data_IF_618110124819
#
_entry.id   IF_618110124819
#
_cell.length_a   1.000
_cell.length_b   1.000
_cell.length_c   1.000
_cell.angle_alpha   90.00
_cell.angle_beta   90.00
_cell.angle_gamma   90.00
#
_symmetry.space_group_name_H-M   'P 1'
#
loop_
_entity.id
_entity.type
_entity.pdbx_description
1 polymer ?
#
# COMPACT_ATOMS: atom_id res chain seq x y z
N UNK A 1 -51.10 -31.51 -18.38
CA UNK A 1 -50.87 -30.62 -19.72
C UNK A 1 -49.73 -29.88 -19.00
N UNK A 2 -49.00 -29.60 -19.45
CA UNK A 2 -47.65 -28.90 -19.37
C UNK A 2 -47.89 -27.95 -20.38
N UNK A 3 -47.51 -26.48 -20.39
CA UNK A 3 -47.35 -26.18 -21.14
C UNK A 3 -46.16 -24.97 -20.89
N UNK A 4 -45.31 -25.13 -21.56
CA UNK A 4 -43.66 -24.38 -21.47
C UNK A 4 -43.87 -22.88 -21.46
N UNK A 5 -43.47 -21.66 -20.94
CA UNK A 5 -42.71 -20.58 -21.35
C UNK A 5 -41.19 -20.04 -20.29
N UNK A 6 -40.32 -21.20 -20.19
CA UNK A 6 -39.32 -20.61 -21.45
C UNK A 6 -38.62 -19.35 -20.08
N UNK A 7 -36.96 -20.02 -20.01
CA UNK A 7 -36.32 -19.03 -19.51
C UNK A 7 -35.53 -18.15 -20.52
N UNK A 8 -35.88 -16.64 -20.40
CA UNK A 8 -34.94 -15.66 -21.05
C UNK A 8 -34.26 -15.18 -19.51
N UNK A 9 -32.87 -15.55 -19.34
CA UNK A 9 -31.74 -14.56 -18.33
C UNK A 9 -31.85 -13.67 -19.54
N UNK A 10 -31.64 -12.26 -18.94
CA UNK A 10 -31.61 -11.15 -19.25
C UNK A 10 -30.46 -11.01 -17.84
N UNK A 11 -29.09 -11.52 -18.61
CA UNK A 11 -28.02 -11.24 -17.49
C UNK A 11 -27.53 -9.40 -18.07
N UNK A 12 -27.63 -8.55 -17.75
CA UNK A 12 -27.30 -7.23 -17.95
C UNK A 12 -25.45 -7.24 -17.68
N UNK A 13 -24.66 -7.73 -18.26
CA UNK A 13 -23.29 -7.67 -17.58
C UNK A 13 -22.97 -6.37 -17.27
N UNK A 14 -22.24 -6.48 -16.33
CA UNK A 14 -21.65 -5.05 -15.89
C UNK A 14 -21.29 -4.00 -16.83
N UNK A 15 -22.18 -3.08 -16.87
CA UNK A 15 -21.46 -1.96 -17.51
C UNK A 15 -21.22 -1.54 -16.23
N UNK A 16 -19.56 -1.84 -16.53
CA UNK A 16 -18.71 -1.10 -15.48
C UNK A 16 -18.85 0.93 -15.39
N UNK A 17 -19.46 1.28 -14.69
CA UNK A 17 -19.73 2.40 -14.86
C UNK A 17 -18.53 3.49 -15.45
N UNK A 18 -18.24 3.65 -15.91
CA UNK A 18 -17.39 4.82 -16.98
C UNK A 18 -17.56 5.85 -16.01
N UNK A 19 -16.92 6.47 -15.13
CA UNK A 19 -16.81 7.61 -14.39
C UNK A 19 -16.83 8.97 -15.61
N UNK A 20 -17.97 9.34 -16.06
CA UNK A 20 -17.68 10.01 -17.21
C UNK A 20 -17.71 11.52 -16.82
N UNK A 21 -17.37 11.60 -15.23
CA UNK A 21 -16.46 13.23 -14.99
C UNK A 21 -15.00 12.89 -14.47
N UNK A 22 -14.38 11.86 -14.72
CA UNK A 22 -12.99 11.80 -14.87
C UNK A 22 -12.16 12.23 -15.64
N UNK A 23 -11.43 13.34 -15.44
CA UNK A 23 -10.14 13.97 -16.69
C UNK A 23 -9.26 13.08 -17.19
N UNK A 24 -9.30 11.89 -16.31
CA UNK A 24 -8.26 11.06 -16.85
C UNK A 24 -9.32 9.59 -16.48
N UNK A 25 -8.91 8.89 -18.23
CA UNK A 25 -9.63 7.45 -18.28
C UNK A 25 -8.94 6.53 -17.35
N UNK A 26 -9.92 5.80 -16.67
CA UNK A 26 -9.50 4.92 -15.64
C UNK A 26 -8.15 3.77 -16.21
N UNK A 27 -8.24 3.74 -17.50
CA UNK A 27 -7.37 2.71 -18.30
C UNK A 27 -5.83 3.23 -17.79
N UNK A 28 -6.17 5.02 -18.02
CA UNK A 28 -4.62 5.46 -18.25
C UNK A 28 -4.42 5.57 -16.87
N UNK A 29 -5.09 5.90 -15.73
CA UNK A 29 -4.97 5.81 -14.32
C UNK A 29 -4.16 4.53 -14.06
N UNK A 30 -4.81 3.44 -14.30
CA UNK A 30 -3.75 2.14 -13.93
C UNK A 30 -2.38 1.84 -14.80
N UNK A 31 -2.38 2.00 -15.82
CA UNK A 31 -0.96 2.43 -16.48
C UNK A 31 -0.14 3.21 -15.96
N UNK A 32 -0.64 4.20 -15.45
CA UNK A 32 0.07 5.22 -14.48
C UNK A 32 0.69 4.55 -13.37
N UNK A 33 0.12 3.89 -12.40
CA UNK A 33 -0.31 3.06 -11.07
C UNK A 33 0.77 2.52 -11.86
N UNK A 34 0.69 1.33 -12.92
CA UNK A 34 1.77 0.19 -12.79
C UNK A 34 2.90 0.31 -13.55
N UNK A 35 2.99 1.71 -14.02
CA UNK A 35 4.18 2.04 -14.33
C UNK A 35 5.56 2.48 -13.34
N UNK A 36 4.84 3.03 -12.05
CA UNK A 36 5.34 3.61 -11.27
C UNK A 36 5.96 2.55 -10.34
N UNK A 37 4.64 1.31 -9.91
CA UNK A 37 5.73 0.55 -9.14
C UNK A 37 6.59 -0.24 -9.98
N UNK A 38 6.48 -0.89 -11.12
CA UNK A 38 7.97 -0.90 -12.44
C UNK A 38 9.11 -0.03 -11.91
N UNK A 39 8.95 1.63 -11.61
CA UNK A 39 10.05 1.80 -11.74
C UNK A 39 10.61 1.99 -10.12
N UNK A 40 9.67 1.98 -9.32
CA UNK A 40 10.17 1.54 -7.67
C UNK A 40 11.04 0.03 -7.78
N UNK A 41 10.44 -0.86 -8.70
CA UNK A 41 11.13 -2.38 -8.47
C UNK A 41 12.25 -2.19 -9.45
N UNK A 42 12.62 -1.66 -10.23
CA UNK A 42 13.49 -1.50 -10.97
C UNK A 42 15.00 -1.30 -10.36
N UNK A 43 16.09 -2.50 -10.60
CA UNK A 43 17.16 -2.07 -10.11
C UNK A 43 17.96 -1.66 -10.90
N UNK A 44 17.78 -1.79 -11.95
CA UNK A 44 18.40 -0.83 -13.38
C UNK A 44 17.86 0.64 -13.38
N UNK A 45 18.94 1.40 -13.39
CA UNK A 45 18.86 3.13 -13.53
C UNK A 45 17.92 3.55 -14.61
N UNK A 46 18.48 2.84 -15.94
CA UNK A 46 17.96 2.97 -17.30
C UNK A 46 16.33 1.94 -17.56
N UNK A 47 16.42 1.21 -16.72
CA UNK A 47 14.84 0.47 -17.10
C UNK A 47 14.08 1.74 -16.27
N UNK A 48 14.75 1.85 -14.88
CA UNK A 48 13.58 2.61 -13.81
C UNK A 48 13.26 4.46 -14.84
N UNK A 49 13.76 4.62 -15.47
CA UNK A 49 13.81 6.03 -16.42
C UNK A 49 13.08 5.29 -17.73
N UNK A 50 13.17 4.35 -18.21
CA UNK A 50 12.31 4.03 -19.39
C UNK A 50 10.65 3.72 -18.30
N UNK A 51 10.57 3.21 -17.59
CA UNK A 51 9.22 3.08 -17.10
C UNK A 51 8.83 4.78 -16.77
N UNK A 52 9.42 5.50 -16.07
CA UNK A 52 8.81 7.05 -16.17
C UNK A 52 8.52 7.60 -17.41
N UNK A 53 9.67 8.02 -18.46
CA UNK A 53 9.14 7.77 -19.30
C UNK A 53 7.81 7.83 -20.16
N UNK A 54 7.71 6.47 -20.43
CA UNK A 54 6.58 5.88 -20.33
C UNK A 54 5.48 6.17 -19.62
N UNK A 55 5.49 6.38 -18.64
CA UNK A 55 4.21 7.04 -18.12
C UNK A 55 4.05 8.53 -18.35
N UNK A 56 4.95 9.23 -18.34
CA UNK A 56 5.15 10.87 -18.72
C UNK A 56 4.33 11.18 -20.36
N UNK A 57 4.80 9.84 -20.92
CA UNK A 57 4.28 10.22 -22.48
C UNK A 57 2.71 9.76 -22.67
N UNK A 58 2.15 8.66 -21.55
CA UNK A 58 0.82 8.75 -21.74
C UNK A 58 0.10 9.29 -20.68
N UNK A 59 0.72 10.37 -19.41
CA UNK A 59 -0.49 11.33 -19.20
C UNK A 59 -0.13 12.33 -19.61
N UNK A 60 0.99 12.73 -20.46
CA UNK A 60 1.41 14.06 -21.68
C UNK A 60 0.18 14.18 -22.44
N UNK A 61 -0.56 13.06 -23.08
CA UNK A 61 -1.64 13.07 -24.13
C UNK A 61 -2.96 13.56 -23.26
N UNK A 62 -3.27 13.38 -22.42
CA UNK A 62 -4.55 14.30 -21.61
C UNK A 62 -3.59 16.23 -20.68
N UNK A 63 -2.55 15.58 -20.85
CA UNK A 63 -2.26 17.38 -20.39
C UNK A 63 -2.44 16.85 -18.78
N UNK A 64 -1.68 16.14 -18.36
CA UNK A 64 -1.08 15.55 -16.85
C UNK A 64 -0.12 15.61 -16.69
N UNK A 65 0.41 15.26 -15.54
CA UNK A 65 1.69 15.14 -14.84
C UNK A 65 1.63 14.24 -13.85
N UNK A 66 3.05 13.62 -13.49
CA UNK A 66 2.85 12.49 -11.91
C UNK A 66 4.15 13.16 -10.79
N UNK A 67 3.46 12.85 -9.99
CA UNK A 67 4.77 13.22 -8.52
C UNK A 67 4.24 12.02 -7.01
N UNK A 68 5.21 11.59 -7.09
CA UNK A 68 5.15 10.68 -5.78
C UNK A 68 5.80 11.82 -4.61
N UNK A 69 4.41 11.15 -3.51
CA UNK A 69 4.91 12.27 -2.40
C UNK A 69 4.91 11.03 -1.49
N UNK A 70 5.92 11.55 0.04
CA UNK A 70 5.52 10.36 0.96
C UNK A 70 4.19 10.92 1.72
N UNK A 71 3.55 10.47 2.64
CA UNK A 71 2.67 10.68 3.53
C UNK A 71 2.38 9.86 4.22
N UNK A 72 2.91 10.04 5.60
CA UNK A 72 2.80 9.17 6.83
C UNK A 72 3.57 7.38 7.11
N UNK A 73 4.59 7.82 5.94
CA UNK A 73 5.36 6.37 5.30
C UNK A 73 4.70 5.55 4.32
N UNK A 74 3.54 6.52 3.57
CA UNK A 74 2.73 5.91 2.71
C UNK A 74 3.38 6.42 1.28
N UNK A 75 3.97 5.61 0.50
CA UNK A 75 4.01 6.62 -1.04
C UNK A 75 2.60 6.80 -1.88
N UNK A 76 2.26 7.91 -2.01
CA UNK A 76 1.22 8.28 -2.85
C UNK A 76 1.80 8.85 -4.15
N UNK A 77 1.25 8.18 -5.67
CA UNK A 77 1.08 9.05 -6.69
C UNK A 77 -0.11 9.73 -7.19
N UNK A 78 0.31 11.07 -6.94
CA UNK A 78 -0.93 12.38 -7.33
C UNK A 78 -0.03 12.50 -9.09
N UNK A 79 -1.04 12.15 -9.90
CA UNK A 79 -1.56 12.61 -11.14
C UNK A 79 -1.98 13.72 -11.06
N UNK A 80 -1.44 14.83 -11.32
CA UNK A 80 -2.51 16.43 -11.40
C UNK A 80 -2.21 17.16 -12.78
N UNK A 81 -3.35 18.02 -13.13
CA UNK A 81 -2.84 18.67 -14.39
C UNK A 81 -1.75 19.38 -14.31
N UNK A 82 -0.62 19.47 -15.87
CA UNK A 82 0.25 20.21 -15.78
C UNK A 82 0.39 21.61 -15.61
N UNK A 83 -0.59 22.19 -15.83
CA UNK A 83 -1.00 23.95 -15.74
C UNK A 83 -0.66 23.80 -14.18
N UNK A 84 -0.90 23.37 -13.58
CA UNK A 84 -0.52 23.36 -11.90
C UNK A 84 1.10 23.52 -11.54
N UNK A 85 1.68 23.32 -12.79
CA UNK A 85 3.23 23.64 -12.45
C UNK A 85 3.99 24.82 -13.43
N UNK A 86 4.39 25.03 -12.68
CA UNK A 86 5.80 25.96 -13.24
C UNK A 86 7.17 25.83 -12.75
N UNK A 87 7.64 25.70 -14.04
CA UNK A 87 9.67 25.56 -13.41
C UNK A 87 9.87 24.44 -12.50
N UNK A 88 8.49 23.53 -12.64
CA UNK A 88 8.86 21.83 -11.49
C UNK A 88 8.37 21.85 -10.06
N UNK A 89 7.55 23.35 -10.46
CA UNK A 89 7.57 23.34 -8.55
C UNK A 89 5.45 23.69 -8.89
N UNK A 90 5.09 23.04 -7.80
CA UNK A 90 3.38 23.27 -8.22
C UNK A 90 2.73 25.04 -7.66
N UNK A 91 2.61 25.60 -8.40
CA UNK A 91 1.43 26.70 -8.20
C UNK A 91 -0.02 26.37 -7.74
N UNK A 92 0.36 26.84 -6.37
CA UNK A 92 -1.42 26.56 -5.65
C UNK A 92 -1.98 28.16 -6.00
N UNK A 93 -1.69 28.84 -6.66
CA UNK A 93 -2.52 30.06 -7.49
C UNK A 93 -3.16 29.43 -8.66
N UNK A 94 -2.35 28.44 -9.40
CA UNK A 94 -3.27 27.83 -10.89
C UNK A 94 -4.23 26.70 -10.01
N UNK A 95 -4.36 26.40 -9.33
CA UNK A 95 -5.55 25.13 -8.64
C UNK A 95 -6.59 25.37 -8.64
N UNK A 96 -7.62 25.68 -9.44
CA UNK A 96 -9.16 26.31 -9.31
C UNK A 96 -10.03 25.22 -8.79
N UNK A 97 -9.42 23.95 -8.69
CA UNK A 97 -10.08 22.65 -8.57
C UNK A 97 -9.63 21.95 -7.93
N UNK A 98 -9.09 21.03 -6.85
CA UNK A 98 -8.24 20.18 -6.38
C UNK A 98 -8.96 18.34 -6.61
N UNK A 99 -9.90 18.79 -7.34
CA UNK A 99 -11.11 17.44 -7.59
C UNK A 99 -10.45 17.17 -9.01
N UNK A 100 -9.69 17.77 -9.51
CA UNK A 100 -8.76 17.12 -10.36
C UNK A 100 -8.05 16.26 -10.18
N UNK A 101 -7.25 16.26 -9.61
CA UNK A 101 -5.91 15.33 -9.64
C UNK A 101 -6.30 14.07 -8.55
N UNK A 102 -5.62 12.85 -9.29
CA UNK A 102 -6.19 11.82 -8.77
C UNK A 102 -4.47 11.35 -8.26
N UNK A 103 -5.36 10.72 -6.69
CA UNK A 103 -4.33 9.78 -6.02
C UNK A 103 -4.11 8.67 -5.28
N UNK A 104 -3.06 7.90 -5.72
CA UNK A 104 -3.25 6.89 -5.93
C UNK A 104 -2.41 5.90 -4.99
N UNK A 105 -2.43 5.08 -3.74
CA UNK A 105 -1.77 4.93 -2.86
C UNK A 105 -0.95 3.58 -3.64
N UNK A 106 0.41 3.67 -3.48
CA UNK A 106 1.25 2.75 -4.05
C UNK A 106 1.74 1.62 -3.00
N UNK A 107 1.64 1.83 -1.76
CA UNK A 107 1.32 1.10 -0.37
C UNK A 107 0.57 0.39 -0.29
N UNK A 108 -0.03 -0.53 0.40
CA UNK A 108 -1.61 -0.74 0.76
C UNK A 108 -1.88 -2.14 -0.30
N UNK A 109 -3.10 -2.86 0.55
CA UNK A 109 -3.98 -2.96 -0.81
C UNK A 109 -5.12 -1.97 -1.65
N UNK A 110 -5.28 -2.47 -3.09
CA UNK A 110 -6.10 -1.95 -3.85
C UNK A 110 -7.57 -1.74 -3.48
N UNK A 111 -7.98 -3.06 -2.52
CA UNK A 111 -9.55 -3.44 -1.90
C UNK A 111 -9.84 -3.17 -0.70
N UNK A 112 -10.60 -2.46 0.01
CA UNK A 112 -11.12 -2.71 1.46
C UNK A 112 -11.08 -4.31 1.76
N UNK A 113 -11.70 -5.30 1.31
CA UNK A 113 -11.68 -6.63 1.68
C UNK A 113 -10.23 -7.14 1.75
N UNK A 114 -9.43 -6.61 1.07
CA UNK A 114 -7.87 -6.98 1.53
C UNK A 114 -7.57 -6.61 2.46
N UNK A 115 -8.17 -5.75 2.99
CA UNK A 115 -7.22 -4.87 4.84
C UNK A 115 -7.96 -6.18 5.86
N UNK A 116 -8.87 -6.34 5.78
CA UNK A 116 -10.02 -7.28 6.48
C UNK A 116 -9.57 -8.97 6.34
N UNK A 117 -8.56 -8.91 5.01
CA UNK A 117 -8.03 -10.60 4.48
C UNK A 117 -6.52 -10.77 5.03
N UNK A 118 -5.66 -9.05 5.21
CA UNK A 118 -4.71 -8.44 5.66
C UNK A 118 -4.60 -8.90 7.81
N UNK A 119 -5.70 -8.11 7.99
CA UNK A 119 -5.90 -7.92 9.23
C UNK A 119 -6.06 -9.28 9.69
N UNK A 120 -7.01 -10.49 9.38
CA UNK A 120 -7.32 -11.81 10.26
C UNK A 120 -5.98 -12.50 9.93
N UNK A 121 -4.99 -12.61 8.44
CA UNK A 121 -4.02 -13.27 8.47
C UNK A 121 -2.58 -13.06 9.78
N UNK A 122 -2.77 -11.69 9.78
CA UNK A 122 -1.91 -11.38 10.70
C UNK A 122 -2.09 -11.69 12.55
N UNK A 123 -3.68 -11.48 12.62
CA UNK A 123 -4.09 -12.36 14.14
C UNK A 123 -3.78 -13.87 14.19
N UNK A 124 -4.15 -14.31 13.06
CA UNK A 124 -3.51 -16.06 12.72
C UNK A 124 -2.11 -15.79 13.49
N UNK A 125 -1.33 -15.50 12.82
CA UNK A 125 -0.07 -15.09 12.85
C UNK A 125 0.67 -14.82 14.37
N UNK A 126 -0.12 -13.92 14.93
CA UNK A 126 -0.11 -13.22 16.16
C UNK A 126 -0.46 -14.41 17.49
N UNK A 127 -1.33 -15.49 16.76
CA UNK A 127 -1.97 -16.36 17.65
C UNK A 127 -0.87 -17.41 17.98
N UNK A 128 -0.89 -17.74 16.85
CA UNK A 128 1.03 -18.67 16.39
C UNK A 128 1.77 -18.65 17.46
N UNK A 129 2.02 -17.08 17.14
CA UNK A 129 3.63 -16.91 17.88
C UNK A 129 3.43 -16.98 19.72
N UNK A 130 1.97 -16.33 19.67
CA UNK A 130 1.45 -16.30 21.30
C UNK A 130 1.72 -17.72 21.97
N UNK A 131 1.04 -18.58 21.28
CA UNK A 131 1.11 -20.23 21.69
C UNK A 131 2.69 -20.75 21.79
N UNK A 132 3.17 -20.56 20.60
CA UNK A 132 4.62 -21.21 20.67
C UNK A 132 5.55 -20.64 21.47
N UNK A 133 5.67 -19.03 21.62
CA UNK A 133 6.72 -18.47 22.36
C UNK A 133 6.31 -17.61 23.23
N UNK A 134 4.90 -17.37 23.56
CA UNK A 134 4.06 -17.01 25.02
C UNK A 134 3.97 -15.54 24.81
N UNK A 135 3.34 -14.91 26.21
CA UNK A 135 3.01 -13.37 26.09
C UNK A 135 3.84 -12.28 25.40
N UNK A 136 4.36 -12.17 25.99
CA UNK A 136 5.60 -11.53 25.30
C UNK A 136 5.95 -11.19 23.98
N UNK A 137 6.05 -12.48 23.47
CA UNK A 137 6.43 -12.17 22.25
C UNK A 137 5.06 -12.32 21.58
N UNK A 138 3.69 -12.91 21.67
CA UNK A 138 2.52 -12.81 21.50
C UNK A 138 2.63 -11.27 21.18
N UNK A 139 2.56 -10.07 22.55
CA UNK A 139 2.12 -8.91 22.50
C UNK A 139 2.81 -8.19 21.73
N UNK A 140 3.87 -8.14 21.73
CA UNK A 140 4.90 -7.44 20.16
C UNK A 140 4.23 -7.93 18.96
N UNK A 141 4.04 -9.19 18.81
CA UNK A 141 3.89 -9.54 17.54
C UNK A 141 2.12 -8.73 17.10
N UNK A 142 1.23 -8.38 18.17
CA UNK A 142 0.20 -8.07 18.31
C UNK A 142 0.24 -6.41 17.99
N UNK A 143 1.42 -5.69 18.52
CA UNK A 143 2.08 -4.39 18.11
C UNK A 143 2.16 -4.35 16.65
N UNK A 144 2.82 -5.35 16.33
CA UNK A 144 3.57 -5.24 14.99
C UNK A 144 2.29 -5.28 14.09
N UNK A 145 1.31 -6.30 13.75
CA UNK A 145 0.30 -6.24 13.11
C UNK A 145 -0.69 -5.11 13.49
N UNK A 146 -0.68 -4.13 14.52
CA UNK A 146 -1.83 -3.25 14.31
C UNK A 146 -0.61 -2.26 13.43
N UNK A 147 0.72 -2.30 13.38
CA UNK A 147 1.49 -1.29 12.48
C UNK A 147 1.37 -1.72 11.23
N UNK A 148 1.41 -2.76 10.85
CA UNK A 148 1.51 -3.36 9.71
C UNK A 148 0.01 -3.35 8.77
N UNK A 149 -0.83 -3.72 9.30
CA UNK A 149 -2.35 -3.70 9.03
C UNK A 149 -2.84 -2.20 8.72
N UNK A 150 -2.54 -1.54 9.74
CA UNK A 150 -3.33 -0.01 9.96
C UNK A 150 -2.04 0.84 9.14
N UNK A 151 -0.79 0.94 8.98
CA UNK A 151 -0.10 1.73 7.98
C UNK A 151 0.35 1.50 7.27
N UNK A 152 0.18 0.25 6.80
CA UNK A 152 1.20 -0.50 5.35
C UNK A 152 -0.37 -1.86 4.79
N UNK A 153 -0.93 -1.84 5.34
CA UNK A 153 -2.03 -2.87 5.00
C UNK A 153 -1.51 -4.05 4.54
N UNK A 154 -0.36 -4.36 5.14
CA UNK A 154 0.73 -5.71 4.32
C UNK A 154 0.38 -6.92 5.36
N UNK A 155 0.45 -8.22 5.27
CA UNK A 155 0.91 -8.97 6.09
C UNK A 155 2.33 -8.78 6.54
N UNK A 156 2.56 -9.20 7.64
CA UNK A 156 3.61 -9.09 8.40
C UNK A 156 4.89 -9.86 7.76
N UNK A 157 4.65 -10.76 7.13
CA UNK A 157 6.32 -11.39 6.34
C UNK A 157 6.38 -10.86 5.11
N UNK A 158 5.58 -9.82 4.51
CA UNK A 158 6.20 -8.44 3.50
C UNK A 158 6.80 -7.54 4.38
N UNK A 159 7.07 -7.77 5.60
CA UNK A 159 7.40 -6.17 5.92
C UNK A 159 9.04 -5.93 5.67
N UNK A 160 9.50 -4.91 5.04
CA UNK A 160 10.33 -4.52 4.88
C UNK A 160 11.80 -4.32 5.72
N UNK A 161 13.08 -4.02 5.68
CA UNK A 161 13.58 -3.53 6.61
C UNK A 161 13.07 -2.20 7.17
N UNK A 162 13.06 -1.08 6.67
CA UNK A 162 12.94 0.35 6.61
C UNK A 162 11.93 -0.29 7.39
N UNK A 163 9.99 -0.32 7.01
CA UNK A 163 9.41 -0.16 8.07
C UNK A 163 9.36 -1.39 9.60
N UNK A 164 10.07 -2.24 9.19
CA UNK A 164 10.68 -2.73 10.72
C UNK A 164 11.70 -2.07 11.60
N UNK A 165 12.22 -0.93 11.33
CA UNK A 165 13.24 0.36 11.77
C UNK A 165 12.08 0.98 11.80
N UNK A 166 11.48 1.54 11.30
CA UNK A 166 10.04 2.41 11.72
C UNK A 166 9.67 2.15 13.26
N UNK A 167 8.79 1.01 13.01
CA UNK A 167 8.43 -0.23 13.43
C UNK A 167 9.04 0.19 15.09
N UNK A 168 9.84 -0.65 15.25
CA UNK A 168 10.92 -0.64 16.58
C UNK A 168 11.09 1.06 17.18
N UNK A 169 11.92 1.97 16.12
CA UNK A 169 12.16 3.05 16.88
C UNK A 169 11.34 4.15 17.11
N UNK A 170 10.28 4.25 15.93
CA UNK A 170 9.02 5.32 16.57
C UNK A 170 7.55 4.54 16.89
N UNK A 171 7.05 3.56 16.29
CA UNK A 171 5.60 3.38 16.16
C UNK A 171 5.42 2.41 17.77
N UNK A 172 6.55 1.19 17.81
CA UNK A 172 6.30 0.98 19.25
C UNK A 172 6.59 1.30 20.49
N UNK A 173 7.55 2.64 20.27
CA UNK A 173 7.78 3.50 21.60
C UNK A 173 6.51 4.39 21.63
N UNK A 174 5.85 4.70 20.64
CA UNK A 174 5.11 5.64 20.63
C UNK A 174 3.51 5.35 21.26
N UNK A 175 3.48 4.16 20.42
CA UNK A 175 2.06 4.05 20.34
C UNK A 175 1.46 2.37 20.93
N UNK A 176 2.70 1.49 20.97
CA UNK A 176 2.45 0.01 22.02
C UNK A 176 2.60 0.27 23.17
N UNK A 177 2.84 1.64 23.60
CA UNK A 177 3.23 1.47 25.49
C UNK A 177 4.05 0.03 26.01
N UNK A 178 4.85 -0.10 25.34
CA UNK A 178 5.39 -1.41 25.52
C UNK A 178 6.27 -2.03 26.88
N UNK A 179 6.37 -2.89 28.08
CA UNK A 179 6.77 -3.47 28.93
C UNK A 179 8.11 -3.58 28.93
N UNK A 180 8.57 -3.36 29.96
CA UNK A 180 10.54 -3.31 30.05
C UNK A 180 11.31 -5.00 29.45
N UNK A 181 10.05 -5.57 29.73
CA UNK A 181 10.41 -7.34 29.22
C UNK A 181 10.31 -6.67 27.62
N UNK A 182 9.31 -6.38 26.83
CA UNK A 182 9.08 -6.43 25.33
C UNK A 182 10.05 -5.41 24.68
N UNK A 183 10.44 -4.37 25.69
CA UNK A 183 11.51 -3.30 25.10
C UNK A 183 12.88 -4.36 24.95
N UNK A 184 13.30 -5.39 26.03
CA UNK A 184 14.78 -6.11 26.03
C UNK A 184 14.34 -7.11 25.17
N UNK A 185 13.42 -7.71 24.60
CA UNK A 185 13.26 -8.56 23.69
C UNK A 185 12.70 -7.96 22.40
N UNK A 186 12.40 -7.34 22.31
CA UNK A 186 11.69 -6.43 20.77
C UNK A 186 12.61 -6.84 19.82
N UNK A 187 13.52 -7.59 19.53
CA UNK A 187 14.55 -7.82 18.36
C UNK A 187 14.49 -9.12 18.27
N UNK A 188 14.69 -10.40 19.45
CA UNK A 188 13.90 -11.59 19.79
C UNK A 188 12.42 -11.78 18.82
N UNK A 189 11.24 -10.89 19.57
CA UNK A 189 10.30 -11.30 19.11
C UNK A 189 10.22 -11.08 17.49
N UNK A 190 10.50 -10.13 17.15
CA UNK A 190 10.71 -9.64 15.48
C UNK A 190 11.50 -11.20 15.00
N UNK A 191 12.55 -11.57 15.23
CA UNK A 191 12.95 -12.95 15.06
C UNK A 191 11.78 -13.96 15.12
N UNK A 192 11.38 -13.86 16.37
CA UNK A 192 9.99 -15.45 16.39
C UNK A 192 9.17 -15.12 15.49
N UNK A 193 8.28 -13.98 15.65
CA UNK A 193 7.45 -13.80 14.29
C UNK A 193 7.96 -14.52 12.96
N UNK A 194 8.95 -13.53 12.26
CA UNK A 194 9.53 -14.49 11.21
C UNK A 194 9.61 -15.50 10.72
N UNK A 195 10.40 -16.22 12.18
CA UNK A 195 10.37 -17.58 12.34
C UNK A 195 8.70 -18.38 12.21
N UNK A 196 7.88 -17.89 13.12
CA UNK A 196 6.79 -18.32 12.83
C UNK A 196 6.25 -18.72 11.30
N UNK A 197 6.13 -17.34 10.73
CA UNK A 197 6.01 -17.44 9.56
C UNK A 197 6.21 -17.97 8.80
N UNK A 198 7.60 -18.95 9.25
CA UNK A 198 8.81 -19.58 8.03
C UNK A 198 9.51 -18.17 6.87
N UNK A 199 9.78 -17.61 7.47
CA UNK A 199 10.07 -16.18 7.12
C UNK A 199 12.02 -16.13 7.46
N UNK A 200 12.93 -15.32 6.47
CA UNK A 200 14.04 -14.97 6.78
C UNK A 200 13.82 -13.85 7.54
N UNK A 201 14.34 -13.01 8.12
CA UNK A 201 13.87 -11.64 8.87
C UNK A 201 14.31 -10.56 7.78
N UNK A 202 14.54 -9.39 7.18
CA UNK A 202 14.68 -8.69 6.80
C UNK A 202 15.78 -7.77 7.27
N UNK A 203 16.68 -6.95 6.87
CA UNK A 203 18.02 -6.47 7.60
C UNK A 203 17.09 -5.15 8.60
N UNK A 204 16.69 -4.75 9.85
CA UNK A 204 16.54 -3.79 10.63
C UNK A 204 17.37 -3.38 12.07
N UNK A 205 17.20 -1.98 12.42
CA UNK A 205 17.54 -1.33 13.35
C UNK A 205 16.38 -1.45 14.38
N UNK A 206 17.16 -2.12 15.79
CA UNK A 206 16.38 -1.96 16.69
C UNK A 206 17.37 -0.63 17.69
N UNK A 207 16.35 -0.31 19.08
CA UNK A 207 17.18 1.12 19.52
C UNK A 207 17.56 0.67 20.80
#
# INVERSE_FOLDING_TARGET
MHDSNDLEGDDPGTARDDDADAELPREVVEEAERLTRLARSAVDEAEREAHERRRANVLSEFEFTARVREDDGNEVLVLHPAEWREDGVIRTDRIDDLSRAVEIPLDGPDDPDDWEAVDERNRDLVAAVREVHGDVHGDTAAALADFMSNHYAKPIESATGEELTEFCTEYFVRNAWPSLEQREKLEESIRRVFETAGRNVPGFRAR
#
